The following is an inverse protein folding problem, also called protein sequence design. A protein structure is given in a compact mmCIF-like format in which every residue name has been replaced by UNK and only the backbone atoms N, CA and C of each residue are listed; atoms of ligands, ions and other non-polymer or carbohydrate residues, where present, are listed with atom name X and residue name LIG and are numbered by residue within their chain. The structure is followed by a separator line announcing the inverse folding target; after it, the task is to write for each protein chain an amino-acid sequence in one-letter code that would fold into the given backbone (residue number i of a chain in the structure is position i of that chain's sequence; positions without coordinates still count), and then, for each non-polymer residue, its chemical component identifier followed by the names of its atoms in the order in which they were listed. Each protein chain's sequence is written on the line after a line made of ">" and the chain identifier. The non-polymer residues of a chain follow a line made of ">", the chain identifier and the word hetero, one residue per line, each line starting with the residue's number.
data_IF_153739124088
#
_entry.id   IF_153739124088
#
_cell.length_a   1.000
_cell.length_b   1.000
_cell.length_c   1.000
_cell.angle_alpha   90.00
_cell.angle_beta   90.00
_cell.angle_gamma   90.00
#
_symmetry.space_group_name_H-M   'P 1'
#
loop_
_entity.id
_entity.type
_entity.pdbx_description
1 polymer ?
#
# COMPACT_ATOMS: atom_id res chain seq x y z
N UNK A 1 -4.34 7.38 -61.93
CA UNK A 1 -4.62 6.29 -62.29
C UNK A 1 -3.93 5.45 -60.98
N UNK A 2 -5.03 4.18 -60.12
CA UNK A 2 -4.91 3.06 -59.28
C UNK A 2 -3.51 3.28 -58.17
N UNK A 3 -4.18 3.61 -57.31
CA UNK A 3 -3.58 3.11 -55.83
C UNK A 3 -2.61 2.68 -55.85
N UNK A 4 -2.08 2.66 -54.65
CA UNK A 4 -1.52 1.56 -53.49
C UNK A 4 -1.03 2.01 -51.84
N UNK A 5 -2.25 2.72 -52.00
CA UNK A 5 -1.75 2.65 -49.69
C UNK A 5 -1.24 1.42 -49.36
N UNK A 6 0.07 2.08 -48.82
CA UNK A 6 0.74 0.88 -47.75
C UNK A 6 0.20 1.19 -46.00
N UNK A 7 -0.86 0.34 -45.55
CA UNK A 7 -1.10 0.76 -44.23
C UNK A 7 -0.55 -0.35 -43.81
N UNK A 8 0.60 0.86 -42.87
CA UNK A 8 1.08 0.15 -42.02
C UNK A 8 0.32 -0.35 -40.25
N UNK A 9 -0.43 -1.91 -40.80
CA UNK A 9 -0.75 -2.14 -39.30
C UNK A 9 -0.24 -2.44 -38.38
N UNK A 10 0.03 -1.71 -37.13
CA UNK A 10 0.65 -1.65 -36.23
C UNK A 10 -0.19 -2.09 -35.32
N UNK A 11 -0.31 -3.71 -35.02
CA UNK A 11 -1.13 -4.85 -33.75
C UNK A 11 -1.16 -3.97 -33.09
N UNK A 12 -2.01 -3.13 -32.80
CA UNK A 12 -1.98 -2.97 -30.89
C UNK A 12 -2.83 -4.02 -30.22
N UNK A 13 -1.75 -4.94 -29.43
CA UNK A 13 -2.20 -5.74 -28.66
C UNK A 13 -2.66 -5.00 -27.79
N UNK A 14 -3.86 -5.28 -27.61
CA UNK A 14 -4.59 -5.40 -26.95
C UNK A 14 -4.44 -6.11 -25.88
N UNK A 15 -3.58 -6.16 -25.00
CA UNK A 15 -3.38 -6.73 -23.40
C UNK A 15 -4.50 -6.27 -22.65
N UNK A 16 -5.45 -7.55 -23.02
CA UNK A 16 -6.52 -7.60 -22.13
C UNK A 16 -5.98 -7.66 -20.52
N UNK A 17 -5.76 -6.93 -20.09
CA UNK A 17 -5.74 -6.56 -18.70
C UNK A 17 -7.07 -6.93 -18.75
N UNK A 18 -7.65 -8.41 -18.23
CA UNK A 18 -8.60 -8.69 -17.25
C UNK A 18 -8.28 -8.18 -16.31
N UNK A 19 -9.16 -6.76 -16.04
CA UNK A 19 -8.77 -6.11 -14.79
C UNK A 19 -9.62 -7.44 -13.94
N UNK A 20 -8.86 -8.36 -13.29
CA UNK A 20 -9.54 -9.08 -12.50
C UNK A 20 -9.65 -8.01 -11.27
N UNK A 21 -11.14 -8.36 -10.90
CA UNK A 21 -11.67 -7.06 -10.34
C UNK A 21 -10.45 -7.04 -8.64
N UNK A 22 -9.56 -6.02 -9.13
CA UNK A 22 -9.29 -5.89 -7.70
C UNK A 22 -10.13 -6.25 -6.56
N UNK A 23 -10.09 -7.14 -6.30
CA UNK A 23 -10.78 -8.11 -5.14
C UNK A 23 -10.83 -6.60 -3.49
N UNK A 24 -11.04 -5.85 -3.75
CA UNK A 24 -10.58 -4.60 -2.84
C UNK A 24 -11.98 -4.79 -2.28
N UNK A 25 -12.60 -5.82 -1.86
CA UNK A 25 -13.37 -6.22 -0.62
C UNK A 25 -12.59 -6.01 0.78
N UNK A 26 -12.28 -5.10 0.92
CA UNK A 26 -11.88 -4.89 2.19
C UNK A 26 -11.65 -5.37 3.34
N UNK A 27 -13.24 -5.75 3.28
CA UNK A 27 -13.52 -7.12 3.86
C UNK A 27 -12.64 -8.30 4.69
N UNK A 28 -12.38 -8.45 3.01
CA UNK A 28 -11.28 -10.36 2.86
C UNK A 28 -9.63 -9.91 3.94
N UNK A 29 -9.45 -9.16 4.68
CA UNK A 29 -8.27 -9.38 5.24
C UNK A 29 -8.48 -9.91 7.02
N UNK A 30 -8.28 -10.95 6.49
CA UNK A 30 -7.84 -12.09 7.81
C UNK A 30 -7.19 -11.16 8.46
N UNK A 31 -8.28 -11.12 10.15
CA UNK A 31 -7.95 -10.51 11.02
C UNK A 31 -6.43 -9.67 11.28
N UNK A 32 -6.93 -8.51 10.84
CA UNK A 32 -5.90 -7.18 11.59
C UNK A 32 -6.65 -7.34 12.56
N UNK A 33 -5.17 -7.88 14.06
CA UNK A 33 -5.66 -8.05 15.10
C UNK A 33 -6.03 -6.57 15.50
N UNK A 34 -6.92 -6.29 15.34
CA UNK A 34 -7.85 -4.87 16.18
C UNK A 34 -8.58 -5.06 17.47
N UNK A 35 -9.09 -6.61 17.65
CA UNK A 35 -9.60 -6.43 18.83
C UNK A 35 -10.82 -5.92 19.12
N UNK A 36 -11.21 -5.29 17.88
CA UNK A 36 -12.59 -4.51 17.10
C UNK A 36 -13.63 -5.11 17.15
N UNK A 37 -14.63 -5.68 17.53
CA UNK A 37 -15.87 -6.01 17.01
C UNK A 37 -16.84 -4.71 15.80
N UNK A 38 -16.74 -5.08 14.43
CA UNK A 38 -17.28 -4.32 13.71
C UNK A 38 -19.21 -4.67 13.43
N UNK A 39 -19.19 -5.70 14.70
CA UNK A 39 -20.73 -6.14 13.88
C UNK A 39 -21.73 -5.39 14.83
N UNK A 40 -21.75 -4.22 15.86
CA UNK A 40 -22.41 -3.73 15.89
C UNK A 40 -22.33 -1.82 15.94
N UNK A 41 -21.67 -1.88 14.19
CA UNK A 41 -21.59 -0.21 13.88
C UNK A 41 -22.62 -0.19 12.94
N UNK A 42 -22.79 1.10 13.54
CA UNK A 42 -23.62 1.92 12.39
C UNK A 42 -23.57 1.92 11.25
N UNK A 43 -24.46 1.89 9.89
CA UNK A 43 -23.95 2.49 8.44
C UNK A 43 -23.00 3.58 8.23
N UNK A 44 -22.97 4.36 9.33
CA UNK A 44 -22.28 6.17 9.16
C UNK A 44 -21.36 5.61 9.72
N UNK A 45 -20.58 4.77 10.86
CA UNK A 45 -19.47 4.33 11.18
C UNK A 45 -19.04 2.99 10.69
N UNK A 46 -19.40 2.75 9.91
CA UNK A 46 -18.95 1.67 9.10
C UNK A 46 -18.83 2.16 7.57
N UNK A 47 -19.06 3.07 7.52
CA UNK A 47 -18.15 4.07 5.90
C UNK A 47 -16.83 4.79 6.68
N UNK A 48 -17.10 5.81 7.64
CA UNK A 48 -16.17 6.35 8.13
C UNK A 48 -14.88 5.13 8.49
N UNK A 49 -14.71 3.63 8.92
CA UNK A 49 -14.15 2.72 8.83
C UNK A 49 -13.76 2.61 7.85
N UNK A 50 -14.29 2.20 6.82
CA UNK A 50 -14.04 1.91 5.42
C UNK A 50 -12.98 2.90 4.64
N UNK A 51 -13.49 4.54 4.80
CA UNK A 51 -12.17 5.10 4.51
C UNK A 51 -11.07 5.28 5.07
N UNK A 52 -11.06 5.19 6.42
CA UNK A 52 -9.72 5.38 7.38
C UNK A 52 -9.03 4.01 6.76
N UNK A 53 -9.76 2.46 6.52
CA UNK A 53 -9.11 1.95 5.89
C UNK A 53 -8.26 1.77 4.86
N UNK A 54 -9.21 2.22 3.69
CA UNK A 54 -8.49 3.05 2.06
C UNK A 54 -7.34 3.91 2.13
N UNK A 55 -7.25 4.78 3.22
CA UNK A 55 -6.16 5.80 3.43
C UNK A 55 -5.11 5.06 4.28
N UNK A 56 -5.03 3.95 5.45
CA UNK A 56 -4.02 2.93 5.86
C UNK A 56 -3.57 2.16 4.62
N UNK A 57 -4.53 1.73 4.05
CA UNK A 57 -4.10 0.64 2.76
C UNK A 57 -3.04 1.39 1.97
N UNK A 58 -3.29 2.89 1.58
CA UNK A 58 -2.51 3.50 0.97
C UNK A 58 -1.58 4.09 1.30
N UNK A 59 -1.63 4.27 2.41
CA UNK A 59 -0.47 4.71 3.09
C UNK A 59 1.11 4.13 3.15
N UNK A 60 0.37 2.28 3.67
CA UNK A 60 1.51 1.26 3.95
C UNK A 60 1.47 0.72 3.04
N UNK A 61 0.69 1.13 1.58
CA UNK A 61 1.71 0.38 0.01
C UNK A 61 2.49 1.63 -0.38
N UNK A 62 2.94 2.95 -0.19
CA UNK A 62 3.58 3.53 -0.27
C UNK A 62 4.88 3.15 0.49
N UNK A 63 4.99 3.04 2.19
CA UNK A 63 5.87 2.84 3.03
C UNK A 63 6.21 1.30 2.40
N UNK A 64 5.73 0.53 2.05
CA UNK A 64 6.15 -0.72 1.52
C UNK A 64 6.75 -0.78 0.20
N UNK A 65 6.69 -0.27 -0.61
CA UNK A 65 7.29 0.43 -2.06
C UNK A 65 8.41 1.09 -1.38
N UNK A 66 8.64 2.02 -0.72
CA UNK A 66 10.33 2.65 -0.44
C UNK A 66 10.96 2.09 0.64
N UNK A 67 9.97 0.84 1.16
CA UNK A 67 11.08 -0.08 2.17
C UNK A 67 11.69 -1.16 0.92
N UNK A 68 10.93 -1.56 0.07
CA UNK A 68 11.38 -2.76 -0.95
C UNK A 68 12.89 -1.98 -2.05
N UNK A 69 12.59 -0.49 -2.19
CA UNK A 69 13.45 0.07 -2.79
C UNK A 69 14.73 0.36 -1.81
N UNK A 70 14.43 0.73 -0.20
CA UNK A 70 15.39 0.87 0.20
C UNK A 70 16.43 -0.74 1.00
N UNK A 71 16.00 -2.06 0.13
CA UNK A 71 16.31 -3.34 0.50
C UNK A 71 16.95 -3.37 -0.82
N UNK A 72 16.69 -3.00 -1.67
CA UNK A 72 17.39 -3.22 -3.34
C UNK A 72 18.90 -2.02 -3.09
N UNK A 73 18.44 -1.26 -2.68
CA UNK A 73 20.12 -0.23 -2.81
C UNK A 73 21.13 -0.92 -1.47
N UNK A 74 20.19 -1.63 -0.84
CA UNK A 74 21.12 -1.87 0.92
C UNK A 74 21.92 -3.38 -0.15
N UNK A 75 21.69 -4.34 -0.83
CA UNK A 75 21.84 -5.35 -1.35
C UNK A 75 22.67 -4.83 -2.39
N UNK A 76 22.56 -3.66 -2.67
CA UNK A 76 23.98 -3.34 -4.18
C UNK A 76 25.06 -2.81 -3.54
N UNK A 77 25.08 -2.12 -2.51
CA UNK A 77 25.99 -1.80 -1.64
C UNK A 77 26.63 -2.90 -0.74
N UNK A 78 26.28 -3.88 -0.85
CA UNK A 78 26.85 -5.08 0.22
C UNK A 78 27.43 -5.75 -0.89
N UNK A 79 26.74 -6.27 -2.15
CA UNK A 79 27.12 -7.17 -3.08
C UNK A 79 28.04 -6.63 -4.51
N UNK A 80 28.10 -5.56 -4.62
CA UNK A 80 29.14 -4.53 -5.24
C UNK A 80 30.35 -5.20 -5.15
N UNK A 81 31.48 -5.41 -5.87
CA UNK A 81 32.90 -5.39 -6.13
C UNK A 81 33.57 -5.09 -4.98
N UNK A 82 33.30 -3.62 -4.70
CA UNK A 82 32.89 -2.79 -3.98
C UNK A 82 32.21 -2.22 -2.94
N UNK A 83 32.49 -2.83 -1.64
CA UNK A 83 31.20 -2.55 -0.71
C UNK A 83 31.37 -1.32 -0.17
N UNK A 84 29.86 -0.58 -0.45
CA UNK A 84 29.98 1.13 0.27
C UNK A 84 29.67 0.88 1.37
N UNK A 85 29.87 0.49 2.87
CA UNK A 85 29.40 0.18 3.83
C UNK A 85 29.00 1.71 4.53
N UNK A 86 29.49 2.75 4.62
CA UNK A 86 28.63 4.21 4.38
C UNK A 86 27.42 4.19 4.01
N UNK A 87 27.24 3.90 2.93
CA UNK A 87 25.79 4.17 2.30
C UNK A 87 24.96 3.00 2.65
N UNK A 88 25.33 1.73 3.13
CA UNK A 88 24.42 1.41 3.35
C UNK A 88 23.91 1.26 5.00
N UNK A 89 25.03 1.90 5.73
CA UNK A 89 24.74 2.67 7.14
C UNK A 89 23.75 3.66 7.31
N UNK A 90 23.31 4.40 6.34
CA UNK A 90 22.83 5.54 5.90
C UNK A 90 21.30 5.28 5.56
N UNK A 91 21.12 3.87 4.34
CA UNK A 91 20.09 3.32 4.24
C UNK A 91 19.69 2.31 5.03
N UNK A 92 19.91 2.16 6.20
CA UNK A 92 19.73 0.91 7.44
C UNK A 92 18.93 2.12 8.09
N UNK A 93 19.49 3.35 8.72
CA UNK A 93 18.87 4.41 9.11
C UNK A 93 17.73 5.04 9.01
N UNK A 94 17.56 5.19 7.53
CA UNK A 94 16.47 5.28 6.35
C UNK A 94 15.02 4.05 6.72
N UNK A 95 15.80 3.17 6.49
CA UNK A 95 14.64 2.01 6.65
C UNK A 95 14.05 1.79 8.52
N UNK A 96 14.89 2.20 9.36
CA UNK A 96 14.65 2.00 10.18
C UNK A 96 13.31 3.46 10.78
N UNK A 97 13.49 4.18 10.14
CA UNK A 97 13.06 5.64 10.50
C UNK A 97 11.47 5.20 9.68
N UNK A 98 11.53 4.70 8.34
CA UNK A 98 10.30 4.50 7.62
C UNK A 98 9.78 3.07 8.63
N UNK A 99 10.04 1.95 9.37
CA UNK A 99 9.18 1.25 10.46
C UNK A 99 8.91 1.96 11.35
N UNK A 100 9.43 2.73 12.19
CA UNK A 100 8.82 3.66 12.93
C UNK A 100 7.67 4.85 12.27
N UNK A 101 7.94 5.35 11.06
CA UNK A 101 6.75 5.85 10.67
C UNK A 101 5.33 4.86 10.14
N UNK A 102 5.68 3.56 10.13
CA UNK A 102 4.54 2.54 9.77
C UNK A 102 3.69 2.22 10.93
N UNK A 103 5.03 1.97 12.02
CA UNK A 103 4.07 1.96 13.73
C UNK A 103 3.13 3.36 14.06
N UNK A 104 3.50 4.42 13.80
CA UNK A 104 2.84 5.40 14.20
C UNK A 104 1.31 5.93 13.00
N UNK A 105 1.63 5.51 11.68
CA UNK A 105 0.43 5.50 11.12
C UNK A 105 -0.29 4.09 11.53
N UNK A 106 0.36 3.51 11.93
CA UNK A 106 -1.23 2.21 12.86
C UNK A 106 -1.54 2.24 13.85
N UNK A 107 -1.06 3.20 15.06
CA UNK A 107 -1.30 3.49 16.12
C UNK A 107 -2.04 4.54 15.82
N UNK A 108 -1.86 5.16 14.83
CA UNK A 108 -3.44 6.87 14.53
C UNK A 108 -4.59 6.07 13.97
N UNK A 109 -4.10 5.04 13.12
CA UNK A 109 -5.48 4.06 12.68
C UNK A 109 -6.37 4.15 13.79
N UNK A 110 -5.55 3.05 14.56
CA UNK A 110 -6.50 2.40 15.85
C UNK A 110 -7.08 3.12 16.81
N UNK A 111 -6.41 4.43 16.82
CA UNK A 111 -6.87 5.54 17.92
C UNK A 111 -8.00 6.05 17.27
N UNK A 112 -7.93 6.16 15.92
CA UNK A 112 -9.58 6.92 14.99
C UNK A 112 -10.41 5.60 15.05
N UNK A 113 -10.39 5.05 14.69
CA UNK A 113 -10.60 3.57 14.55
C UNK A 113 -12.30 3.88 16.00
N UNK A 114 -10.88 3.45 17.42
CA UNK A 114 -11.63 3.55 18.50
C UNK A 114 -12.74 4.38 19.01
N UNK A 115 -12.33 5.88 18.15
CA UNK A 115 -12.82 7.30 18.34
C UNK A 115 -14.40 6.82 17.44
N UNK A 116 -14.43 6.66 16.03
CA UNK A 116 -15.71 6.43 15.46
C UNK A 116 -16.86 5.21 16.75
N UNK A 117 -15.81 4.23 17.19
CA UNK A 117 -16.34 3.27 18.01
C UNK A 117 -17.32 3.75 19.35
N UNK A 118 -16.34 4.81 19.89
CA UNK A 118 -16.91 5.34 21.52
C UNK A 118 -18.15 6.57 20.95
N UNK A 119 -17.93 6.97 19.88
CA UNK A 119 -19.31 7.52 19.27
C UNK A 119 -20.37 7.16 19.40
N UNK A 120 -20.67 6.32 19.98
CA UNK A 120 -22.19 5.43 19.71
C UNK A 120 -22.73 6.68 21.16
N UNK A 121 -24.64 7.04 20.62
CA UNK A 121 -25.26 8.02 20.89
C UNK A 121 -25.74 6.61 22.54
N UNK A 122 -26.46 7.46 23.33
CA UNK A 122 -26.85 6.57 24.73
C UNK A 122 -28.10 6.15 24.14
#
# INVERSE_FOLDING_TARGET
>A
MKKLSLIFILVIFAVSADAAPFNNNPMKHKNMKTGVSYDNLTPDQKEKVMELRAELVNKESEINNRARDLRSEMNKCMLSKEPDMKKFEQLQKEATKLRRERRVLKENYMNRIRKIIDQQPD
#
